data_IF_644466302405
#
_entry.id   IF_644466302405
#
_cell.length_a   1.000
_cell.length_b   1.000
_cell.length_c   1.000
_cell.angle_alpha   90.00
_cell.angle_beta   90.00
_cell.angle_gamma   90.00
#
_symmetry.space_group_name_H-M   'P 1'
#
loop_
_entity.id
_entity.type
_entity.pdbx_description
1 polymer ?
#
# COMPACT_ATOMS: atom_id res chain seq x y z
N UNK A 1 -62.00 15.01 -19.82
CA UNK A 1 -61.72 16.47 -21.82
C UNK A 1 -60.44 17.00 -21.10
N UNK A 2 -59.59 16.85 -22.08
CA UNK A 2 -58.12 17.58 -21.90
C UNK A 2 -58.21 19.23 -22.28
N UNK A 3 -57.33 20.16 -21.32
CA UNK A 3 -56.97 20.64 -21.45
C UNK A 3 -55.05 21.40 -21.21
N UNK A 4 -54.89 21.72 -22.07
CA UNK A 4 -53.06 22.14 -21.80
C UNK A 4 -52.72 23.18 -21.34
N UNK A 5 -52.17 23.69 -20.87
CA UNK A 5 -51.18 24.73 -21.33
C UNK A 5 -49.71 24.25 -20.80
N UNK A 6 -48.56 24.30 -21.78
CA UNK A 6 -47.47 24.02 -21.74
C UNK A 6 -46.44 25.54 -21.10
N UNK A 7 -45.22 25.47 -20.51
CA UNK A 7 -44.49 26.35 -20.49
C UNK A 7 -43.06 25.88 -19.83
N UNK A 8 -42.38 25.24 -20.84
CA UNK A 8 -40.74 25.63 -20.18
C UNK A 8 -39.78 27.08 -19.87
N UNK A 9 -39.05 26.64 -18.68
CA UNK A 9 -38.28 27.52 -18.43
C UNK A 9 -36.74 26.69 -17.62
N UNK A 10 -35.53 26.63 -18.65
CA UNK A 10 -34.47 25.75 -17.94
C UNK A 10 -34.07 26.92 -17.08
N UNK A 11 -33.62 26.53 -15.47
CA UNK A 11 -32.70 27.23 -15.24
C UNK A 11 -31.71 25.97 -14.82
N UNK A 12 -30.45 26.23 -15.60
CA UNK A 12 -29.19 25.61 -15.31
C UNK A 12 -28.29 27.17 -15.52
N UNK A 13 -27.42 26.99 -14.69
CA UNK A 13 -26.46 25.93 -14.16
C UNK A 13 -26.62 26.33 -12.84
N UNK A 14 -26.41 25.42 -11.35
CA UNK A 14 -26.18 25.36 -10.71
C UNK A 14 -26.08 23.97 -9.92
N UNK A 15 -25.43 23.14 -11.02
CA UNK A 15 -24.44 22.02 -10.83
C UNK A 15 -23.37 22.70 -9.92
N UNK A 16 -23.60 23.17 -8.41
CA UNK A 16 -22.82 22.96 -7.77
C UNK A 16 -22.11 21.48 -7.85
N UNK A 17 -21.78 20.54 -8.39
CA UNK A 17 -21.08 19.33 -8.00
C UNK A 17 -20.26 19.99 -6.52
N UNK A 18 -20.81 20.13 -5.34
CA UNK A 18 -19.89 20.26 -4.14
C UNK A 18 -19.58 18.76 -3.89
N UNK A 19 -18.51 18.75 -4.92
CA UNK A 19 -17.13 18.06 -4.42
C UNK A 19 -17.47 17.47 -2.72
N UNK A 20 -18.53 16.66 -2.46
CA UNK A 20 -18.72 16.18 -1.38
C UNK A 20 -17.23 15.45 -0.69
N UNK A 21 -16.50 15.87 0.13
CA UNK A 21 -15.77 15.24 0.58
C UNK A 21 -16.37 14.33 1.37
N UNK A 22 -15.89 13.09 1.39
CA UNK A 22 -16.48 12.19 2.32
C UNK A 22 -15.80 12.73 3.41
N UNK A 23 -16.82 12.45 4.50
CA UNK A 23 -16.41 12.90 6.24
C UNK A 23 -16.48 11.53 6.71
N UNK A 24 -15.02 11.77 7.27
CA UNK A 24 -15.26 10.51 8.49
C UNK A 24 -15.83 10.96 9.53
N UNK A 25 -16.25 9.55 10.58
CA UNK A 25 -16.74 10.50 12.07
C UNK A 25 -16.00 9.08 12.77
N UNK A 26 -15.20 9.47 13.67
CA UNK A 26 -14.81 8.47 14.86
C UNK A 26 -15.75 8.25 15.87
N UNK A 27 -16.18 6.77 15.68
CA UNK A 27 -16.63 6.34 17.31
C UNK A 27 -16.16 5.72 17.80
N UNK A 28 -16.46 6.42 19.35
CA UNK A 28 -14.99 5.87 20.25
C UNK A 28 -15.78 4.50 21.75
N UNK A 29 -16.41 3.64 20.40
CA UNK A 29 -17.15 2.85 20.86
C UNK A 29 -16.69 1.39 21.17
N UNK A 30 -16.58 0.22 22.10
CA UNK A 30 -15.88 -0.81 21.94
C UNK A 30 -17.17 -1.77 21.17
N UNK A 31 -16.74 -2.10 20.02
CA UNK A 31 -17.52 -3.03 19.38
C UNK A 31 -17.43 -4.75 18.50
N UNK A 32 -17.69 -5.14 18.27
CA UNK A 32 -17.13 -6.61 17.25
C UNK A 32 -17.35 -5.54 15.88
N UNK A 33 -16.95 -6.10 14.62
CA UNK A 33 -17.43 -5.53 13.37
C UNK A 33 -18.19 -5.29 13.11
N UNK A 34 -19.49 -6.43 13.33
CA UNK A 34 -20.72 -6.37 12.94
C UNK A 34 -21.39 -5.51 13.97
N UNK A 35 -21.51 -5.42 15.34
CA UNK A 35 -21.81 -4.39 15.98
C UNK A 35 -21.38 -3.05 15.92
N UNK A 36 -20.19 -2.98 15.20
CA UNK A 36 -19.90 -1.60 15.19
C UNK A 36 -20.23 -1.11 13.35
N UNK A 37 -20.56 -2.03 13.06
CA UNK A 37 -21.23 -1.58 11.19
C UNK A 37 -23.01 -1.54 11.91
N UNK A 38 -23.60 -2.36 12.60
CA UNK A 38 -24.78 -2.29 12.75
C UNK A 38 -25.01 -0.58 13.46
N UNK A 39 -24.07 -0.50 14.70
CA UNK A 39 -24.40 0.95 15.21
C UNK A 39 -24.38 2.00 14.20
N UNK A 40 -23.23 1.91 13.59
CA UNK A 40 -22.99 3.33 12.45
C UNK A 40 -24.42 3.29 11.56
N UNK A 41 -25.13 2.37 10.97
CA UNK A 41 -26.45 2.86 10.47
C UNK A 41 -27.98 2.94 11.11
N UNK A 42 -27.71 2.66 12.31
CA UNK A 42 -29.09 2.72 13.25
C UNK A 42 -28.37 4.10 13.71
N UNK A 43 -27.74 4.60 13.96
CA UNK A 43 -27.17 6.11 14.63
C UNK A 43 -26.46 7.36 13.63
N UNK A 44 -27.59 6.83 12.40
CA UNK A 44 -27.47 8.37 11.10
C UNK A 44 -26.26 8.31 10.67
N UNK A 45 -25.57 7.26 10.83
CA UNK A 45 -24.21 7.17 9.47
C UNK A 45 -24.47 6.29 8.84
N UNK A 46 -24.04 6.31 7.62
CA UNK A 46 -23.94 5.70 6.47
C UNK A 46 -23.83 4.01 6.91
N UNK A 47 -22.21 3.86 6.66
CA UNK A 47 -21.69 2.73 7.30
C UNK A 47 -20.54 2.60 7.94
N UNK A 48 -19.92 1.66 8.13
CA UNK A 48 -18.31 1.81 8.58
C UNK A 48 -17.79 2.03 6.85
N UNK A 49 -16.93 3.65 6.99
CA UNK A 49 -15.79 3.54 6.32
C UNK A 49 -15.17 2.64 5.47
N UNK A 50 -15.45 2.99 4.21
CA UNK A 50 -14.69 2.66 2.66
C UNK A 50 -13.71 3.66 2.78
N UNK A 51 -12.65 2.85 2.06
CA UNK A 51 -10.94 3.39 1.88
C UNK A 51 -11.05 3.26 0.60
N UNK A 52 -11.03 4.67 -0.59
CA UNK A 52 -11.04 4.09 -1.93
C UNK A 52 -9.57 4.90 -2.74
N UNK A 53 -8.86 5.57 -1.27
CA UNK A 53 -7.85 6.66 -1.44
C UNK A 53 -6.56 6.82 -0.72
N UNK A 54 -5.56 7.34 -1.43
CA UNK A 54 -4.76 7.83 -0.10
C UNK A 54 -4.98 9.09 0.72
N UNK A 55 -5.90 10.07 0.03
CA UNK A 55 -6.68 11.42 0.57
C UNK A 55 -7.53 10.62 1.55
N UNK A 56 -7.87 9.39 1.52
CA UNK A 56 -9.29 8.92 2.77
C UNK A 56 -8.24 8.32 3.78
N UNK A 57 -6.85 7.62 3.51
CA UNK A 57 -5.96 7.32 4.39
C UNK A 57 -5.70 8.42 4.94
N UNK A 58 -4.92 8.92 4.89
CA UNK A 58 -4.66 10.36 5.54
C UNK A 58 -5.53 11.04 6.57
N UNK A 59 -6.77 10.92 5.75
CA UNK A 59 -7.96 11.70 6.91
C UNK A 59 -8.22 10.96 7.77
N UNK A 60 -8.13 9.85 7.86
CA UNK A 60 -8.51 8.67 8.82
C UNK A 60 -7.48 8.78 9.60
N UNK A 61 -6.25 8.56 9.17
CA UNK A 61 -4.72 8.90 9.81
C UNK A 61 -4.85 9.82 10.97
N UNK A 62 -5.49 11.42 10.48
CA UNK A 62 -6.07 12.58 11.39
C UNK A 62 -6.54 12.38 12.47
N UNK A 63 -7.37 11.88 11.78
CA UNK A 63 -8.66 11.60 13.17
C UNK A 63 -8.41 10.84 14.02
N UNK A 64 -7.49 9.23 13.30
CA UNK A 64 -7.38 8.63 14.56
C UNK A 64 -6.14 8.44 15.54
N UNK A 65 -5.18 9.33 15.00
CA UNK A 65 -3.85 9.00 15.66
C UNK A 65 -3.38 7.70 15.64
N UNK A 66 -3.01 7.16 16.70
CA UNK A 66 -2.38 6.15 17.51
C UNK A 66 -3.39 4.78 17.47
N UNK A 67 -5.13 5.47 17.23
CA UNK A 67 -6.14 4.43 17.91
C UNK A 67 -6.15 3.58 16.43
N UNK A 68 -7.04 2.13 16.86
CA UNK A 68 -7.57 1.33 15.80
C UNK A 68 -9.02 1.62 15.75
N UNK A 69 -9.51 1.30 14.57
CA UNK A 69 -10.87 1.33 14.35
C UNK A 69 -11.10 0.44 13.29
N UNK A 70 -12.61 -0.30 13.89
CA UNK A 70 -12.97 -0.75 12.17
C UNK A 70 -13.30 0.08 11.25
N UNK A 71 -12.97 -0.20 10.19
CA UNK A 71 -13.26 -0.25 8.66
C UNK A 71 -14.50 -0.79 7.92
N UNK A 72 -14.68 -0.59 6.96
CA UNK A 72 -15.67 -1.53 5.98
C UNK A 72 -15.53 -2.57 5.56
N UNK A 73 -14.01 -2.87 5.26
CA UNK A 73 -13.36 -4.19 4.82
C UNK A 73 -13.47 -5.02 5.26
N UNK A 74 -14.17 -6.04 5.09
CA UNK A 74 -14.45 -7.16 5.96
C UNK A 74 -14.25 -8.66 4.74
N UNK A 75 -14.29 -9.81 5.54
CA UNK A 75 -13.69 -11.34 4.49
C UNK A 75 -14.65 -11.88 5.34
N UNK A 76 -16.15 -12.46 4.44
CA UNK A 76 -16.58 -13.59 5.49
C UNK A 76 -16.28 -14.92 5.20
N UNK A 77 -16.42 -15.73 5.82
CA UNK A 77 -15.70 -17.49 5.34
C UNK A 77 -16.55 -17.69 4.04
N UNK A 78 -17.44 -17.56 3.54
CA UNK A 78 -18.16 -18.08 2.17
C UNK A 78 -18.05 -16.93 1.34
N UNK A 79 -17.01 -15.85 1.27
CA UNK A 79 -16.64 -14.89 0.04
C UNK A 79 -15.92 -15.59 -1.29
N UNK A 80 -15.88 -15.59 -2.27
CA UNK A 80 -14.98 -15.57 -2.91
C UNK A 80 -14.28 -15.11 -3.32
N UNK A 81 -12.79 -15.38 -3.93
CA UNK A 81 -12.09 -14.46 -4.51
C UNK A 81 -12.43 -13.76 -5.66
N UNK A 82 -12.15 -12.36 -5.75
CA UNK A 82 -12.71 -11.57 -7.13
C UNK A 82 -11.42 -10.78 -7.26
N UNK A 83 -11.72 -10.35 -8.97
CA UNK A 83 -10.72 -9.25 -9.33
C UNK A 83 -10.62 -8.49 -9.54
N UNK A 84 -9.31 -7.64 -9.33
CA UNK A 84 -9.46 -6.54 -8.79
C UNK A 84 -8.27 -5.79 -9.73
N UNK A 85 -8.45 -4.72 -10.06
CA UNK A 85 -7.00 -3.70 -10.59
C UNK A 85 -6.69 -2.82 -9.33
N UNK A 86 -5.33 -2.48 -9.35
CA UNK A 86 -4.58 -2.18 -8.18
C UNK A 86 -4.71 -0.96 -8.35
N UNK A 87 -4.54 0.00 -9.32
CA UNK A 87 -4.88 1.36 -9.19
C UNK A 87 -6.58 1.44 -9.17
N UNK A 88 -6.57 2.80 -8.06
CA UNK A 88 -7.67 2.69 -7.07
C UNK A 88 -8.82 3.29 -8.24
N UNK A 89 -8.83 4.12 -9.12
CA UNK A 89 -9.89 4.40 -10.58
C UNK A 89 -10.12 3.40 -10.80
N UNK A 90 -9.85 2.32 -11.46
CA UNK A 90 -9.64 2.00 -12.22
C UNK A 90 -10.73 0.68 -11.37
N UNK A 91 -12.00 0.06 -12.88
CA UNK A 91 -12.70 -1.10 -11.97
C UNK A 91 -12.72 -1.91 -12.84
N UNK A 92 -12.10 -3.07 -12.14
CA UNK A 92 -12.43 -4.60 -12.74
C UNK A 92 -13.75 -5.23 -13.10
N UNK A 93 -14.28 -5.02 -14.62
CA UNK A 93 -15.14 -5.83 -15.22
C UNK A 93 -14.77 -6.81 -16.11
N UNK A 94 -15.87 -8.03 -15.73
CA UNK A 94 -15.98 -9.48 -16.29
C UNK A 94 -16.00 -9.58 -17.74
N UNK A 95 -16.89 -8.48 -17.84
CA UNK A 95 -17.31 -8.47 -19.44
C UNK A 95 -16.47 -7.61 -20.59
N UNK A 96 -15.52 -7.10 -19.77
CA UNK A 96 -14.37 -6.28 -20.70
C UNK A 96 -12.99 -6.79 -20.49
N UNK A 97 -12.95 -7.15 -19.32
CA UNK A 97 -11.85 -7.55 -18.79
C UNK A 97 -11.29 -9.27 -19.34
N UNK A 98 -11.13 -8.84 -20.34
CA UNK A 98 -11.51 -10.70 -20.80
C UNK A 98 -9.85 -10.87 -21.38
N UNK A 99 -8.60 -10.32 -21.01
CA UNK A 99 -7.56 -10.44 -21.82
C UNK A 99 -6.57 -12.16 -21.16
N UNK A 100 -7.30 -12.99 -20.83
CA UNK A 100 -6.72 -14.18 -19.95
C UNK A 100 -6.52 -14.96 -21.33
N UNK A 101 -5.41 -15.83 -21.38
CA UNK A 101 -4.93 -16.38 -21.94
C UNK A 101 -5.63 -17.84 -22.20
N UNK A 102 -5.89 -19.16 -22.59
CA UNK A 102 -6.12 -20.06 -23.03
C UNK A 102 -5.77 -21.10 -21.61
N UNK A 103 -7.09 -21.52 -20.92
CA UNK A 103 -6.68 -22.09 -19.79
C UNK A 103 -6.72 -21.26 -18.49
N UNK A 104 -6.90 -20.10 -17.98
CA UNK A 104 -6.17 -19.02 -17.59
C UNK A 104 -7.76 -18.54 -17.10
N UNK A 105 -8.31 -17.80 -15.96
CA UNK A 105 -6.87 -18.37 -14.60
C UNK A 105 -7.28 -19.83 -14.45
N UNK A 106 -6.59 -20.68 -14.01
CA UNK A 106 -6.05 -21.84 -13.97
C UNK A 106 -6.32 -21.79 -12.29
N UNK A 107 -5.76 -21.31 -11.15
CA UNK A 107 -5.92 -21.39 -9.67
C UNK A 107 -5.29 -22.26 -9.42
N UNK A 108 -3.80 -22.77 -9.25
CA UNK A 108 -3.08 -23.49 -8.66
C UNK A 108 -3.33 -23.72 -7.20
N UNK A 109 -4.02 -22.73 -6.68
CA UNK A 109 -4.35 -23.01 -4.86
C UNK A 109 -3.79 -21.34 -4.75
N UNK A 110 -2.93 -20.95 -5.21
CA UNK A 110 -2.58 -19.55 -4.66
C UNK A 110 -2.05 -18.43 -5.55
N UNK A 111 -2.48 -18.82 -6.84
CA UNK A 111 -2.12 -17.40 -7.84
C UNK A 111 -3.26 -16.61 -7.55
N UNK A 112 -3.16 -15.30 -6.84
CA UNK A 112 -3.97 -14.52 -6.69
C UNK A 112 -3.27 -12.93 -7.52
N UNK A 113 -2.16 -13.21 -8.25
CA UNK A 113 -1.96 -11.58 -8.91
C UNK A 113 -1.83 -12.31 -10.46
N UNK A 114 -1.77 -11.33 -11.23
CA UNK A 114 -2.09 -11.24 -12.74
C UNK A 114 -1.23 -11.11 -13.24
N UNK A 115 -0.34 -11.47 -14.32
CA UNK A 115 0.66 -11.07 -15.48
C UNK A 115 0.14 -11.22 -16.60
N UNK A 116 1.70 -10.88 -17.64
CA UNK A 116 1.22 -10.42 -18.84
C UNK A 116 2.36 -11.42 -19.38
N UNK A 117 1.74 -12.38 -20.26
CA UNK A 117 2.56 -13.35 -20.67
C UNK A 117 3.44 -12.46 -22.00
N UNK A 118 4.22 -13.35 -22.82
CA UNK A 118 4.74 -12.42 -24.04
C UNK A 118 4.12 -12.74 -25.67
N UNK A 119 2.64 -12.99 -25.28
CA UNK A 119 1.44 -12.56 -26.16
C UNK A 119 0.49 -11.87 -25.91
N UNK A 120 0.87 -10.81 -24.95
CA UNK A 120 0.00 -9.76 -24.39
C UNK A 120 -1.47 -10.47 -23.31
N UNK A 121 -0.88 -11.98 -23.18
CA UNK A 121 -2.71 -12.30 -22.49
C UNK A 121 -2.26 -12.40 -20.75
N UNK A 122 -3.29 -12.37 -20.55
CA UNK A 122 -3.42 -12.49 -18.99
C UNK A 122 -2.94 -14.21 -17.89
N UNK A 123 -2.37 -14.04 -17.28
CA UNK A 123 -2.30 -15.24 -16.38
C UNK A 123 -2.42 -15.04 -15.16
N UNK A 124 -2.70 -15.96 -14.33
CA UNK A 124 -3.18 -16.03 -12.90
C UNK A 124 -1.46 -16.66 -11.88
N UNK A 125 -0.81 -15.77 -11.57
CA UNK A 125 0.26 -16.83 -10.65
C UNK A 125 0.39 -16.07 -8.99
N UNK A 126 1.32 -16.83 -8.26
CA UNK A 126 1.50 -16.84 -6.81
C UNK A 126 2.37 -15.18 -7.20
N UNK A 127 1.88 -14.59 -6.24
CA UNK A 127 1.65 -13.30 -5.70
C UNK A 127 3.43 -13.46 -5.18
N UNK A 128 4.00 -14.07 -4.64
CA UNK A 128 5.03 -14.43 -4.05
C UNK A 128 6.71 -14.25 -5.33
N UNK A 129 6.07 -14.98 -6.53
CA UNK A 129 7.14 -15.24 -7.63
C UNK A 129 7.93 -13.71 -7.88
N UNK A 130 9.35 -13.36 -7.64
CA UNK A 130 9.67 -12.27 -8.29
C UNK A 130 9.95 -12.35 -10.05
N UNK A 131 9.23 -11.01 -10.07
CA UNK A 131 8.98 -10.83 -11.74
C UNK A 131 9.44 -9.67 -12.55
N UNK A 132 9.91 -8.97 -13.26
CA UNK A 132 9.64 -7.81 -14.17
C UNK A 132 8.26 -7.11 -13.87
N UNK A 133 7.65 -5.91 -13.89
CA UNK A 133 6.80 -5.57 -13.47
C UNK A 133 6.75 -3.86 -14.60
N UNK A 134 5.62 -3.47 -14.91
CA UNK A 134 5.01 -2.42 -15.52
C UNK A 134 4.65 -1.55 -14.75
N UNK A 135 5.22 -0.50 -14.44
CA UNK A 135 4.22 1.03 -13.71
C UNK A 135 3.58 2.22 -15.02
N UNK A 136 2.71 2.89 -14.39
CA UNK A 136 1.68 3.58 -15.12
C UNK A 136 1.92 4.88 -14.55
N UNK A 137 2.17 5.73 -15.59
CA UNK A 137 1.95 7.41 -14.65
C UNK A 137 1.39 8.15 -15.51
N UNK A 138 0.82 7.88 -16.79
CA UNK A 138 0.25 8.73 -17.91
C UNK A 138 0.86 8.23 -19.23
N UNK A 139 1.77 7.21 -18.81
CA UNK A 139 2.80 6.44 -19.86
C UNK A 139 2.91 5.19 -19.17
N UNK A 140 3.61 3.90 -20.00
CA UNK A 140 4.16 2.56 -19.71
C UNK A 140 5.44 3.09 -19.42
N UNK A 141 5.95 2.60 -17.78
CA UNK A 141 7.08 2.75 -17.44
C UNK A 141 7.74 1.53 -16.79
N UNK A 142 8.30 0.43 -17.90
CA UNK A 142 9.07 -0.76 -17.83
C UNK A 142 9.70 -1.09 -16.50
N UNK A 143 10.01 -1.68 -15.31
CA UNK A 143 10.71 -2.35 -14.53
C UNK A 143 11.67 -3.53 -14.72
N UNK A 144 12.66 -3.59 -14.91
CA UNK A 144 13.34 -4.91 -15.15
C UNK A 144 14.05 -5.59 -14.29
N UNK A 145 13.69 -4.88 -12.93
CA UNK A 145 13.93 -5.60 -11.49
C UNK A 145 12.63 -6.58 -10.86
N UNK A 146 13.41 -7.21 -10.53
CA UNK A 146 12.45 -8.81 -10.05
C UNK A 146 12.42 -8.40 -8.64
N UNK A 147 10.92 -8.53 -8.51
CA UNK A 147 10.01 -8.34 -7.42
C UNK A 147 9.01 -8.88 -7.00
N UNK A 148 8.88 -9.17 -5.67
CA UNK A 148 7.25 -9.50 -5.52
C UNK A 148 6.01 -8.41 -5.96
N UNK A 149 5.09 -9.00 -6.37
CA UNK A 149 3.83 -8.54 -6.52
C UNK A 149 3.35 -7.71 -5.51
N UNK A 150 3.50 -7.45 -4.19
CA UNK A 150 3.53 -6.56 -2.91
C UNK A 150 4.21 -5.48 -3.43
N UNK A 151 5.57 -5.57 -3.27
CA UNK A 151 6.47 -5.00 -3.42
C UNK A 151 6.58 -3.78 -5.05
N UNK A 152 6.35 -4.94 -5.51
CA UNK A 152 6.40 -4.15 -7.11
C UNK A 152 5.19 -3.37 -7.49
N UNK A 153 4.31 -3.43 -6.61
CA UNK A 153 2.81 -2.36 -6.14
C UNK A 153 3.26 -1.22 -5.60
N UNK A 154 4.14 -1.41 -4.53
CA UNK A 154 4.56 -0.45 -3.72
C UNK A 154 5.32 0.61 -4.23
N UNK A 155 6.40 -0.36 -5.08
CA UNK A 155 7.69 0.42 -6.08
C UNK A 155 6.67 1.62 -6.86
N UNK A 156 5.57 1.07 -7.49
CA UNK A 156 4.73 1.87 -8.99
C UNK A 156 4.50 3.00 -7.69
N UNK A 157 3.25 2.27 -6.86
CA UNK A 157 2.36 4.10 -6.26
C UNK A 157 3.43 5.19 -5.79
N UNK A 158 5.14 4.47 -5.28
CA UNK A 158 5.84 5.64 -4.99
C UNK A 158 6.35 6.42 -6.09
N UNK A 159 6.53 5.86 -7.22
CA UNK A 159 7.11 6.75 -8.14
C UNK A 159 6.14 6.89 -9.47
N UNK A 160 5.37 6.03 -9.55
CA UNK A 160 4.01 6.59 -10.50
C UNK A 160 3.29 6.26 -9.61
N UNK A 161 1.71 6.43 -10.42
CA UNK A 161 0.53 6.25 -10.16
C UNK A 161 0.31 4.83 -9.49
N UNK A 162 0.43 3.43 -10.01
CA UNK A 162 0.00 1.92 -9.80
C UNK A 162 0.66 1.14 -10.82
N UNK A 163 0.75 0.13 -10.82
CA UNK A 163 1.10 -0.68 -11.52
C UNK A 163 -0.08 -0.60 -12.88
N UNK A 164 0.35 -0.88 -13.70
CA UNK A 164 -0.59 -1.00 -15.14
C UNK A 164 -1.91 -1.66 -15.30
N UNK A 165 -2.95 -1.26 -15.29
CA UNK A 165 -4.42 -1.45 -14.40
C UNK A 165 -5.57 -0.94 -15.34
N UNK A 166 -6.15 -2.28 -16.14
CA UNK A 166 -7.30 -2.20 -16.97
C UNK A 166 -6.68 -2.02 -18.57
N UNK A 167 -7.97 -2.36 -19.37
CA UNK A 167 -7.75 -2.48 -21.01
C UNK A 167 -7.37 -1.54 -21.50
N UNK A 168 -7.82 -0.38 -20.96
CA UNK A 168 -7.30 0.89 -21.77
C UNK A 168 -5.19 1.32 -21.53
N UNK A 169 -4.95 1.17 -20.89
CA UNK A 169 -3.68 1.17 -20.40
C UNK A 169 -2.92 0.23 -20.93
N UNK A 170 -3.79 -0.96 -21.08
CA UNK A 170 -2.89 -2.21 -21.72
C UNK A 170 -2.77 -1.91 -23.63
N UNK A 171 -3.79 -1.21 -24.06
CA UNK A 171 -3.84 -1.40 -25.84
C UNK A 171 -2.16 0.10 -25.63
N UNK A 172 -1.97 0.80 -25.35
CA UNK A 172 -0.92 1.38 -25.15
C UNK A 172 0.34 0.59 -24.83
N UNK A 173 0.46 -0.64 -25.02
CA UNK A 173 1.96 -1.09 -24.64
C UNK A 173 3.20 -0.92 -26.10
N UNK A 174 3.65 -0.76 -25.99
CA UNK A 174 4.84 -0.87 -26.95
C UNK A 174 5.05 -1.97 -26.89
N UNK A 175 5.14 -3.03 -27.71
CA UNK A 175 5.46 -4.48 -27.95
C UNK A 175 6.92 -4.56 -28.17
N UNK A 176 8.23 -3.35 -28.63
CA UNK A 176 8.99 -3.15 -28.76
C UNK A 176 9.96 -3.39 -27.65
N UNK A 177 9.50 -2.20 -26.91
CA UNK A 177 10.56 -2.31 -25.73
C UNK A 177 9.57 -3.82 -24.32
N UNK A 178 8.72 -4.04 -24.63
CA UNK A 178 7.75 -5.00 -24.16
C UNK A 178 9.33 -6.85 -24.08
N UNK A 179 9.20 -6.49 -25.23
CA UNK A 179 10.16 -7.84 -25.99
C UNK A 179 11.91 -7.67 -24.72
N UNK A 180 12.17 -6.54 -24.56
CA UNK A 180 13.18 -6.26 -23.68
C UNK A 180 13.35 -6.85 -22.51
N UNK A 181 11.96 -6.46 -21.81
CA UNK A 181 12.14 -6.65 -20.62
C UNK A 181 11.49 -8.82 -20.63
N UNK A 182 11.22 -9.08 -21.30
CA UNK A 182 11.05 -10.85 -21.42
C UNK A 182 12.20 -10.84 -21.31
N UNK A 183 13.05 -12.01 -20.28
CA UNK A 183 14.33 -12.72 -20.33
C UNK A 183 13.78 -14.00 -21.23
N UNK A 184 15.30 -14.50 -21.84
CA UNK A 184 14.95 -15.21 -22.93
C UNK A 184 14.92 -16.77 -21.91
N UNK A 185 13.78 -16.88 -22.37
CA UNK A 185 12.43 -17.89 -21.80
C UNK A 185 11.33 -17.97 -22.19
N UNK A 186 10.74 -18.91 -22.86
CA UNK A 186 9.61 -18.79 -23.25
C UNK A 186 8.30 -18.50 -21.95
N UNK A 187 8.71 -18.42 -21.40
CA UNK A 187 7.96 -18.57 -20.00
C UNK A 187 8.14 -17.36 -18.87
N UNK A 188 8.21 -16.41 -19.55
CA UNK A 188 8.71 -14.70 -18.92
C UNK A 188 6.57 -14.41 -19.07
N UNK A 189 6.75 -13.81 -17.69
CA UNK A 189 5.57 -12.76 -17.34
C UNK A 189 6.03 -11.88 -16.43
N UNK A 190 5.46 -10.59 -16.74
CA UNK A 190 5.76 -9.48 -16.27
C UNK A 190 4.57 -9.12 -15.20
N UNK A 191 4.21 -8.83 -14.43
CA UNK A 191 3.42 -8.18 -13.65
C UNK A 191 2.60 -7.00 -13.78
N UNK A 192 1.19 -7.32 -13.11
CA UNK A 192 0.35 -5.97 -13.77
C UNK A 192 -0.09 -5.80 -12.68
N UNK A 193 -1.18 -4.81 -12.48
CA UNK A 193 -2.02 -4.57 -11.65
C UNK A 193 -3.34 -5.50 -11.13
N UNK A 194 -3.12 -6.12 -11.84
CA UNK A 194 -4.39 -7.28 -11.31
C UNK A 194 -4.34 -8.19 -10.21
N UNK A 195 -4.98 -8.37 -9.32
CA UNK A 195 -5.06 -9.17 -8.12
C UNK A 195 -6.34 -9.88 -7.64
N UNK A 196 -6.56 -11.02 -6.98
CA UNK A 196 -7.65 -11.38 -6.26
C UNK A 196 -7.52 -11.63 -5.26
N UNK A 197 -8.50 -11.13 -4.39
CA UNK A 197 -8.51 -11.45 -2.61
C UNK A 197 -10.13 -11.72 -2.33
N UNK A 198 -10.43 -12.18 -1.05
CA UNK A 198 -12.01 -12.61 0.00
C UNK A 198 -12.43 -11.10 0.10
N UNK A 199 -11.57 -9.87 -0.12
CA UNK A 199 -11.85 -8.26 1.02
C UNK A 199 -12.81 -7.87 0.21
N UNK A 200 -14.08 -7.70 0.43
CA UNK A 200 -14.88 -6.94 0.39
C UNK A 200 -15.36 -5.65 1.16
N UNK A 201 -16.16 -4.37 0.90
CA UNK A 201 -16.27 -3.49 1.46
C UNK A 201 -17.79 -3.72 1.35
N UNK A 202 -18.27 -2.91 2.92
CA UNK A 202 -19.43 -3.42 3.19
C UNK A 202 -20.73 -1.99 2.45
N UNK A 203 -19.76 -1.31 1.87
CA UNK A 203 -21.30 -0.49 0.73
C UNK A 203 -21.19 -1.13 -0.65
N UNK A 204 -20.52 -2.09 -0.86
CA UNK A 204 -20.28 -2.82 -2.47
C UNK A 204 -19.30 -1.99 -3.11
N UNK A 205 -18.53 -1.26 -2.80
CA UNK A 205 -17.32 -0.75 -4.02
C UNK A 205 -16.75 -1.65 -3.96
N UNK A 206 -15.83 -1.84 -5.09
CA UNK A 206 -15.30 -2.24 -6.12
C UNK A 206 -13.45 -2.00 -5.59
N UNK A 207 -13.94 -0.98 -4.85
CA UNK A 207 -12.23 -0.13 -4.22
C UNK A 207 -10.93 -0.76 -4.05
N UNK A 208 -9.95 -1.28 -4.62
CA UNK A 208 -8.84 -2.51 -4.43
C UNK A 208 -7.95 -1.70 -3.82
N UNK A 209 -7.81 -0.36 -3.00
CA UNK A 209 -7.10 0.35 -2.08
C UNK A 209 -6.77 -0.71 -1.27
N UNK A 210 -5.32 -0.69 -0.76
CA UNK A 210 -4.91 -1.86 0.26
C UNK A 210 -3.68 -1.30 0.26
N UNK A 211 -3.66 -0.01 1.28
CA UNK A 211 -2.07 0.77 1.55
C UNK A 211 -1.75 0.44 3.15
N UNK A 212 -1.22 -1.11 3.45
CA UNK A 212 -1.09 -0.91 4.89
C UNK A 212 0.38 -1.13 5.33
N UNK A 213 1.39 -1.05 4.29
CA UNK A 213 2.83 -1.50 3.51
C UNK A 213 3.61 -1.31 4.99
N UNK A 214 3.81 -1.85 6.14
CA UNK A 214 5.25 -1.46 7.29
C UNK A 214 6.20 -2.64 6.55
N UNK A 215 7.32 -2.08 6.65
CA UNK A 215 8.32 -3.11 5.36
C UNK A 215 9.49 -3.22 6.96
N UNK A 216 9.83 -5.10 6.91
CA UNK A 216 11.03 -4.96 7.72
C UNK A 216 11.87 -4.25 7.35
N UNK A 217 13.37 -4.28 8.56
CA UNK A 217 14.40 -3.44 8.29
C UNK A 217 15.44 -3.39 7.23
N UNK A 218 15.25 -4.63 6.92
CA UNK A 218 16.08 -5.00 5.20
C UNK A 218 15.35 -4.48 4.38
N UNK A 219 13.98 -4.50 3.99
CA UNK A 219 13.08 -4.01 2.50
C UNK A 219 13.39 -2.33 3.02
N UNK A 220 13.28 -1.92 4.15
CA UNK A 220 13.52 -0.44 4.77
C UNK A 220 14.77 0.24 4.06
N UNK A 221 16.03 -0.50 4.36
CA UNK A 221 17.51 -0.36 4.02
C UNK A 221 17.24 -0.50 2.50
N UNK A 222 17.13 -1.30 1.81
CA UNK A 222 16.74 -1.15 0.54
C UNK A 222 16.01 -0.22 -0.22
N UNK A 223 14.87 0.14 0.27
CA UNK A 223 14.31 0.43 -0.25
C UNK A 223 15.11 2.41 -0.05
N UNK A 224 15.43 2.86 0.72
CA UNK A 224 15.86 3.91 1.22
C UNK A 224 17.83 4.19 0.27
N UNK A 225 18.36 3.11 -0.13
CA UNK A 225 19.57 3.41 -0.49
C UNK A 225 18.97 3.22 -2.13
N UNK A 226 17.91 2.50 -2.74
CA UNK A 226 17.62 2.50 -4.03
C UNK A 226 16.67 3.80 -4.31
N UNK A 227 16.72 4.63 -3.81
CA UNK A 227 15.35 5.95 -3.80
C UNK A 227 15.88 6.94 -3.02
N UNK A 228 16.55 7.02 -2.19
CA UNK A 228 17.26 8.42 -1.61
C UNK A 228 18.66 8.26 -1.75
N UNK A 229 19.27 8.06 0.02
CA UNK A 229 20.70 8.34 0.51
C UNK A 229 20.91 6.77 1.38
N UNK A 230 20.36 6.84 2.32
CA UNK A 230 20.34 5.56 3.38
C UNK A 230 18.86 5.84 4.04
N UNK A 231 18.72 4.86 5.13
CA UNK A 231 17.85 4.99 6.44
C UNK A 231 18.92 5.72 7.27
N UNK A 232 17.51 6.82 7.69
CA UNK A 232 18.20 8.27 8.75
C UNK A 232 18.78 7.61 10.22
N UNK A 233 19.64 8.68 10.19
CA UNK A 233 20.86 8.54 10.86
C UNK A 233 20.58 9.53 12.08
N UNK A 234 20.83 9.39 13.17
CA UNK A 234 20.38 10.11 14.39
C UNK A 234 22.08 10.16 15.14
N UNK A 235 22.85 11.77 15.20
CA UNK A 235 23.99 11.62 15.60
C UNK A 235 24.23 12.77 16.64
N UNK A 236 23.20 13.57 16.54
CA UNK A 236 22.44 14.41 17.73
C UNK A 236 21.53 14.78 17.90
N UNK A 237 21.65 15.81 19.10
CA UNK A 237 19.93 15.87 19.67
C UNK A 237 18.78 16.63 18.35
N UNK A 238 19.31 17.46 17.59
CA UNK A 238 18.69 18.44 16.87
C UNK A 238 18.13 17.41 15.44
N UNK A 239 18.97 16.14 15.31
CA UNK A 239 18.52 15.39 14.50
C UNK A 239 17.28 14.27 15.23
N UNK A 240 17.72 14.35 16.43
CA UNK A 240 16.68 13.13 17.36
C UNK A 240 15.12 14.13 17.41
N UNK A 241 15.27 15.91 17.27
CA UNK A 241 14.05 16.28 18.00
C UNK A 241 13.58 16.17 15.84
N UNK A 242 14.47 16.57 15.13
CA UNK A 242 14.12 16.57 13.47
C UNK A 242 12.40 15.24 13.35
N UNK A 243 13.56 14.17 13.68
CA UNK A 243 12.96 12.69 13.68
C UNK A 243 11.60 12.62 14.24
N UNK A 244 12.11 13.08 15.46
CA UNK A 244 10.61 13.00 16.31
C UNK A 244 9.37 13.25 15.86
N UNK A 245 9.65 14.42 15.60
CA UNK A 245 8.48 15.16 14.71
C UNK A 245 7.95 14.45 13.80
N UNK A 246 8.65 14.34 12.92
CA UNK A 246 8.38 13.07 11.44
C UNK A 246 7.79 11.82 12.26
N UNK A 247 8.10 11.15 13.25
CA UNK A 247 8.06 9.89 13.51
C UNK A 247 6.50 10.20 14.20
N UNK A 248 5.66 10.93 15.20
CA UNK A 248 4.65 11.20 14.96
C UNK A 248 3.35 11.44 14.10
N UNK A 249 3.81 11.14 12.72
CA UNK A 249 3.05 10.70 11.82
C UNK A 249 2.88 9.12 11.23
N UNK A 250 3.67 8.53 11.70
CA UNK A 250 3.94 6.89 11.25
C UNK A 250 2.67 6.30 11.90
N UNK A 251 2.41 5.29 11.15
CA UNK A 251 1.30 4.48 11.53
C UNK A 251 1.42 3.07 12.60
N UNK A 252 2.68 2.95 12.57
CA UNK A 252 3.27 1.66 13.28
C UNK A 252 3.68 2.16 14.71
N UNK A 253 3.98 1.29 15.47
CA UNK A 253 4.14 1.69 17.34
C UNK A 253 5.46 1.91 17.05
N UNK A 254 6.91 1.61 16.40
CA UNK A 254 7.75 1.89 16.10
C UNK A 254 8.27 2.55 14.72
N UNK A 255 9.26 3.34 14.47
CA UNK A 255 10.09 2.91 12.88
C UNK A 255 11.37 3.03 12.70
N UNK A 256 11.53 2.26 11.58
CA UNK A 256 12.76 1.61 11.39
C UNK A 256 13.97 3.02 11.53
N UNK A 257 14.97 3.22 11.98
CA UNK A 257 16.00 4.02 11.46
C UNK A 257 17.38 3.23 11.09
N UNK A 258 18.53 3.51 10.63
CA UNK A 258 19.38 2.89 10.33
C UNK A 258 20.48 2.37 11.41
N UNK A 259 19.99 2.47 12.65
CA UNK A 259 20.69 1.52 13.52
C UNK A 259 20.63 -0.44 13.24
N UNK A 260 21.85 -0.97 13.39
CA UNK A 260 21.90 -1.98 13.26
C UNK A 260 22.82 -2.58 14.07
N UNK A 261 22.51 -3.50 14.85
CA UNK A 261 23.82 -4.71 15.34
C UNK A 261 24.31 -5.81 14.64
N UNK A 262 25.93 -5.68 15.01
CA UNK A 262 26.60 -6.57 14.14
C UNK A 262 27.11 -7.69 15.48
N UNK A 263 26.80 -8.74 15.14
CA UNK A 263 26.89 -9.94 16.11
C UNK A 263 28.31 -10.56 16.28
N UNK A 264 29.02 -10.46 15.40
CA UNK A 264 30.51 -10.49 14.76
C UNK A 264 31.15 -9.60 15.67
N UNK A 265 30.80 -8.58 15.97
CA UNK A 265 32.02 -7.18 16.48
C UNK A 265 31.50 -6.98 17.73
N UNK A 266 30.13 -7.31 18.25
CA UNK A 266 29.49 -6.67 19.38
C UNK A 266 28.77 -5.47 20.23
N UNK A 267 29.04 -4.83 18.50
CA UNK A 267 28.44 -3.36 18.94
C UNK A 267 27.47 -2.99 17.65
N UNK A 268 26.69 -1.91 18.21
CA UNK A 268 25.81 -0.98 17.09
C UNK A 268 26.46 -0.11 16.70
N UNK A 269 25.89 0.43 15.31
CA UNK A 269 26.36 1.09 14.56
C UNK A 269 25.42 1.84 13.28
N UNK A 270 25.80 2.80 12.63
CA UNK A 270 24.59 3.41 11.66
C UNK A 270 25.11 3.15 10.46
N UNK A 271 24.38 2.43 9.30
CA UNK A 271 24.34 2.09 8.55
C UNK A 271 25.07 3.38 7.20
N UNK A 272 25.47 4.82 8.21
CA UNK A 272 25.63 5.69 7.10
C UNK A 272 26.96 5.77 7.55
N UNK A 273 27.76 4.48 8.30
CA UNK A 273 29.35 4.41 8.70
C UNK A 273 29.46 5.28 9.58
N UNK A 274 28.25 6.12 10.50
CA UNK A 274 29.08 6.76 10.79
C UNK A 274 28.88 6.13 12.71
N UNK A 275 29.78 6.44 13.70
CA UNK A 275 29.77 5.89 14.94
C UNK A 275 28.69 6.50 15.65
N UNK A 276 27.88 5.28 16.63
CA UNK A 276 27.16 5.94 17.59
C UNK A 276 27.73 6.28 18.92
N UNK A 277 27.68 7.75 18.90
CA UNK A 277 28.20 8.87 19.99
C UNK A 277 27.16 9.11 20.91
N UNK A 278 25.59 9.54 19.99
CA UNK A 278 24.36 9.69 20.79
C UNK A 278 23.63 9.12 21.05
N UNK A 279 22.88 9.13 21.69
CA UNK A 279 21.98 7.89 22.74
C UNK A 279 21.29 8.17 22.93
N UNK A 280 19.85 7.69 22.57
CA UNK A 280 18.72 7.87 23.22
C UNK A 280 17.95 6.46 23.25
N UNK A 281 18.91 5.76 24.06
CA UNK A 281 18.08 4.32 23.77
C UNK A 281 16.94 4.03 25.16
N UNK A 282 15.47 3.29 24.78
CA UNK A 282 14.94 3.07 26.29
C UNK A 282 15.04 2.27 27.07
N UNK A 283 14.95 1.63 28.42
CA UNK A 283 15.24 0.64 29.39
C UNK A 283 16.37 -0.30 29.20
N UNK A 284 17.47 -1.01 29.68
CA UNK A 284 18.30 -1.51 29.19
C UNK A 284 17.98 -3.46 29.17
N UNK A 285 16.52 -3.66 29.50
CA UNK A 285 15.96 -4.90 29.18
C UNK A 285 16.17 -5.94 28.24
N UNK A 286 16.42 -5.46 27.27
CA UNK A 286 16.53 -6.85 26.26
C UNK A 286 18.28 -6.74 25.75
N UNK A 287 18.44 -8.03 26.00
CA UNK A 287 19.64 -8.63 25.46
C UNK A 287 19.53 -8.35 23.82
N UNK A 288 21.08 -8.28 23.55
CA UNK A 288 21.45 -8.16 22.13
C UNK A 288 21.76 -9.23 21.21
N UNK A 289 20.63 -9.54 20.39
CA UNK A 289 20.72 -10.56 18.99
C UNK A 289 20.96 -10.64 17.74
N UNK A 290 21.46 -11.53 17.04
CA UNK A 290 22.08 -10.94 15.85
C UNK A 290 20.82 -10.24 14.79
N UNK A 291 20.15 -11.04 14.58
CA UNK A 291 18.79 -10.54 14.02
C UNK A 291 18.17 -9.04 14.75
N UNK A 292 19.07 -7.72 14.97
CA UNK A 292 18.36 -6.71 15.55
C UNK A 292 18.65 -5.38 14.95
N UNK A 293 18.03 -5.21 14.76
CA UNK A 293 17.77 -3.61 14.49
C UNK A 293 17.23 -2.65 15.31
N UNK A 294 17.63 -0.83 15.34
CA UNK A 294 17.14 0.08 16.07
C UNK A 294 16.16 0.61 15.39
N UNK A 295 14.88 0.70 16.11
CA UNK A 295 13.77 1.11 15.97
C UNK A 295 13.15 2.67 17.17
N UNK A 296 12.70 3.47 16.57
CA UNK A 296 12.36 4.61 17.62
C UNK A 296 10.55 4.30 17.45
N UNK A 297 10.31 4.78 19.38
CA UNK A 297 8.91 5.04 19.36
C UNK A 297 8.26 5.96 18.28
N UNK A 298 6.95 5.28 18.22
CA UNK A 298 6.17 6.48 17.66
C UNK A 298 5.51 7.31 18.36
N UNK A 299 5.29 6.85 19.41
CA UNK A 299 4.37 7.30 20.63
C UNK A 299 5.55 7.57 21.81
N UNK A 300 5.04 8.26 22.88
CA UNK A 300 6.05 8.13 24.06
C UNK A 300 6.65 9.61 24.42
N UNK A 301 8.58 8.61 24.92
CA UNK A 301 8.99 9.49 24.86
C UNK A 301 10.19 9.54 23.41
N UNK A 302 9.89 8.52 22.43
CA UNK A 302 10.71 8.69 21.07
C UNK A 302 12.17 8.10 21.40
N UNK A 303 11.76 7.16 22.42
CA UNK A 303 12.96 6.21 22.56
C UNK A 303 13.04 5.26 21.71
N UNK A 304 14.75 4.78 21.64
CA UNK A 304 14.95 3.63 20.74
C UNK A 304 15.09 2.47 21.32
N UNK A 305 14.37 1.68 20.55
CA UNK A 305 14.35 0.64 20.70
C UNK A 305 14.77 -1.07 20.31
N UNK A 306 15.20 -2.22 20.41
CA UNK A 306 16.14 -3.11 19.92
C UNK A 306 14.43 -3.85 19.28
N UNK A 307 14.64 -4.09 18.12
CA UNK A 307 13.38 -4.88 17.41
C UNK A 307 14.34 -5.90 16.46
N UNK A 308 13.60 -6.66 16.18
CA UNK A 308 13.77 -8.43 15.28
C UNK A 308 13.87 -7.79 14.23
N UNK A 309 14.86 -8.08 13.35
CA UNK A 309 15.02 -6.93 11.56
C UNK A 309 13.49 -7.81 10.72
N UNK A 310 12.50 -9.10 11.33
CA UNK A 310 11.36 -9.12 10.63
C UNK A 310 10.29 -8.62 10.92
N UNK A 311 10.44 -8.11 12.13
CA UNK A 311 9.36 -6.73 11.86
C UNK A 311 8.74 -5.70 11.14
N UNK A 312 8.23 -5.68 10.94
CA UNK A 312 6.82 -4.34 10.22
C UNK A 312 7.10 -3.49 10.87
N UNK A 313 7.97 -2.47 10.27
CA UNK A 313 7.34 -0.86 10.47
C UNK A 313 7.53 -0.06 9.28
N UNK A 314 6.83 1.47 9.51
CA UNK A 314 7.63 2.45 8.62
C UNK A 314 8.88 2.79 8.87
N UNK A 315 9.30 3.61 8.11
CA UNK A 315 10.74 3.85 8.04
C UNK A 315 11.26 5.34 7.39
N UNK A 316 12.26 5.98 7.95
CA UNK A 316 12.66 7.32 7.07
C UNK A 316 13.66 7.05 6.43
N UNK A 317 14.01 7.73 5.37
CA UNK A 317 15.03 7.86 4.53
C UNK A 317 15.89 9.30 4.88
N UNK A 318 17.33 8.65 4.94
CA UNK A 318 18.29 10.31 4.46
C UNK A 318 18.08 10.83 3.19
N UNK A 319 18.19 11.71 3.04
CA UNK A 319 17.77 12.81 1.38
C UNK A 319 19.13 13.31 1.24
N UNK A 320 20.03 13.33 1.81
CA UNK A 320 21.64 13.70 2.27
C UNK A 320 22.82 12.53 2.68
#
# INVERSE_FOLDING_TARGET
LFRSRFFVFLLGPCCVMTNQLLQYHVINENKSWDEARLYCKDNNHTDLATVSSMADMNRLRQLLGNRKAWIGLQRKASSNRTWQWSQPDVQFNESRDNGWDGEEPNDKGTENCGTLNTNKKWADLSCNRKKPFICYDGENVQVSLLMNWTDAQSFCRNRHTDLISGPEQMETLDVVKMETLFPPSPYAFIFIGLFRDAWQWNDGSSFSFRFWNLQTWEEALYYCRHHHHDLVTITNMDEQRWVQEKTKNASSPFVWTGLRYTCSLGFWFWVSDEVVHYKNWASPGQVNECDMSGAMETGGEHKWFKKHDEEKFNFFCSTS
#
